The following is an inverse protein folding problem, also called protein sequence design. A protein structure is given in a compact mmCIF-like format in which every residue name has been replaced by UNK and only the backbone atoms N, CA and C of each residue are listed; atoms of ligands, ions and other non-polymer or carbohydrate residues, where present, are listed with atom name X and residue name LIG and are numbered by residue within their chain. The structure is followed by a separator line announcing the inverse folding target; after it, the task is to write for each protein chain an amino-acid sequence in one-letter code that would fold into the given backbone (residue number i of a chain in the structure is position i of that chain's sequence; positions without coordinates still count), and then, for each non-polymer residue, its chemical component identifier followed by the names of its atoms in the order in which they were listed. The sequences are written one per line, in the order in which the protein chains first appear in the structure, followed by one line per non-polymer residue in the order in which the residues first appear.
data_IF_003831114083
#
_entry.id   IF_003831114083
#
_cell.length_a   1.000
_cell.length_b   1.000
_cell.length_c   1.000
_cell.angle_alpha   90.00
_cell.angle_beta   90.00
_cell.angle_gamma   90.00
#
_symmetry.space_group_name_H-M   'P 1'
#
loop_
_entity.id
_entity.type
_entity.pdbx_description
1 polymer ?
#
# COMPACT_ATOMS: atom_id res chain seq x y z
N UNK A 1 10.92 -7.68 11.78
CA UNK A 1 10.87 -7.22 10.82
C UNK A 1 12.11 -7.53 9.97
N UNK A 2 12.69 -8.47 9.68
CA UNK A 2 14.25 -8.48 9.18
C UNK A 2 14.11 -8.31 7.63
N UNK A 3 14.95 -7.93 7.07
CA UNK A 3 15.18 -7.14 5.79
C UNK A 3 14.29 -5.28 6.12
N UNK A 4 13.94 -4.92 6.64
CA UNK A 4 13.25 -3.30 6.93
C UNK A 4 14.59 -2.72 6.81
N UNK A 5 14.76 -1.27 5.55
CA UNK A 5 15.89 -0.87 6.14
C UNK A 5 14.94 0.93 6.25
N UNK A 6 13.68 1.54 6.22
CA UNK A 6 13.07 2.54 6.62
C UNK A 6 11.61 2.00 6.55
N UNK A 7 10.99 2.70 7.51
CA UNK A 7 9.85 2.85 8.03
C UNK A 7 9.07 4.29 7.87
N UNK A 8 7.78 4.64 7.23
CA UNK A 8 7.22 5.63 7.30
C UNK A 8 5.61 5.43 7.62
N UNK A 9 5.57 6.88 8.94
CA UNK A 9 4.01 6.48 9.25
C UNK A 9 3.15 7.78 9.18
N UNK A 10 2.15 7.62 8.31
CA UNK A 10 1.99 9.19 7.44
C UNK A 10 0.45 9.03 8.68
N UNK A 11 0.37 9.86 9.24
CA UNK A 11 -1.16 9.68 10.12
C UNK A 11 -2.32 10.58 9.75
N UNK A 12 -2.00 10.96 9.25
CA UNK A 12 -3.24 12.35 8.19
C UNK A 12 -3.66 10.74 7.56
N UNK A 13 -3.31 10.03 6.44
CA UNK A 13 -3.83 9.36 5.83
C UNK A 13 -3.99 8.02 6.17
N UNK A 14 -3.16 7.70 7.92
CA UNK A 14 -3.18 5.93 8.25
C UNK A 14 -2.44 5.24 7.41
N UNK A 15 -1.58 5.71 6.68
CA UNK A 15 -0.91 4.68 5.44
C UNK A 15 0.74 4.61 6.39
N UNK A 16 0.92 3.45 6.30
CA UNK A 16 2.55 2.64 6.33
C UNK A 16 3.57 2.46 5.29
N UNK A 17 4.52 2.71 5.00
CA UNK A 17 5.46 2.55 3.96
C UNK A 17 6.68 1.92 4.71
N UNK A 18 6.94 0.90 4.14
CA UNK A 18 7.81 -0.02 4.32
C UNK A 18 9.37 -0.24 3.64
N UNK A 19 9.86 0.10 3.59
CA UNK A 19 11.00 0.10 2.40
C UNK A 19 12.18 -1.18 2.72
N UNK A 20 12.81 -2.19 2.29
CA UNK A 20 13.94 -3.19 2.74
C UNK A 20 13.60 -3.99 1.57
N UNK A 21 14.34 -5.14 2.08
CA UNK A 21 14.13 -6.39 1.43
C UNK A 21 13.41 -7.33 2.19
N UNK A 22 11.91 -7.66 1.93
CA UNK A 22 10.99 -7.69 2.84
C UNK A 22 9.74 -8.71 1.61
N UNK A 23 9.08 -9.23 2.16
CA UNK A 23 7.65 -10.09 1.68
C UNK A 23 6.77 -9.39 2.04
N UNK A 24 5.85 -8.45 0.62
CA UNK A 24 4.99 -7.42 1.03
C UNK A 24 3.90 -8.01 1.77
N UNK A 25 3.35 -9.58 1.63
CA UNK A 25 2.65 -10.21 2.37
C UNK A 25 3.10 -11.07 3.57
N UNK A 26 4.52 -10.95 4.10
CA UNK A 26 4.12 -11.20 5.33
C UNK A 26 4.48 -9.94 6.26
N UNK A 27 4.66 -8.48 5.35
CA UNK A 27 4.68 -7.31 6.25
C UNK A 27 2.91 -7.04 6.16
N UNK A 28 2.14 -7.50 5.44
CA UNK A 28 0.31 -7.21 5.26
C UNK A 28 0.39 -8.07 6.45
N UNK A 29 0.12 -9.64 6.79
CA UNK A 29 -0.02 -10.16 7.79
C UNK A 29 0.25 -10.25 9.31
N UNK A 30 1.32 -9.08 9.19
CA UNK A 30 2.20 -8.52 10.33
C UNK A 30 1.75 -7.92 11.11
N UNK A 31 0.91 -6.83 10.05
CA UNK A 31 0.46 -5.28 10.62
C UNK A 31 -1.28 -6.07 10.75
N UNK A 32 -1.82 -6.63 10.07
CA UNK A 32 -2.77 -7.56 10.11
C UNK A 32 -3.82 -7.81 11.48
N UNK A 33 -2.71 -8.46 11.96
CA UNK A 33 -2.69 -9.07 13.33
C UNK A 33 -3.05 -8.26 14.47
N UNK A 34 -3.03 -6.70 14.18
CA UNK A 34 -3.14 -5.72 15.24
C UNK A 34 -4.28 -5.06 14.68
N UNK A 35 -4.33 -4.92 13.54
CA UNK A 35 -5.39 -4.24 12.61
C UNK A 35 -5.62 -4.22 11.05
N UNK A 36 -7.00 -4.80 10.65
CA UNK A 36 -7.38 -4.46 8.93
C UNK A 36 -6.55 -4.00 8.67
N UNK A 37 -5.58 -4.46 7.72
CA UNK A 37 -4.70 -3.30 6.51
C UNK A 37 -4.97 -3.65 5.39
N UNK A 38 -4.35 -3.13 4.40
CA UNK A 38 -4.49 -3.45 2.97
C UNK A 38 -3.59 -2.57 2.03
N UNK A 39 -3.01 -3.24 0.96
CA UNK A 39 -1.60 -2.58 0.34
C UNK A 39 -2.86 -0.99 -0.26
N UNK A 40 -2.01 0.14 -0.19
CA UNK A 40 -2.48 1.13 -0.65
C UNK A 40 -2.69 0.55 -2.14
N UNK A 41 -3.97 1.47 -2.50
CA UNK A 41 -4.32 1.46 -3.65
C UNK A 41 -3.55 2.55 -4.42
N UNK A 42 -2.43 1.38 -5.70
CA UNK A 42 -2.46 2.46 -6.78
C UNK A 42 -2.85 3.08 -7.56
N UNK A 43 -2.80 4.47 -7.84
CA UNK A 43 -3.34 4.90 -9.42
C UNK A 43 -3.56 4.43 -10.44
N UNK A 44 -4.21 3.46 -10.36
CA UNK A 44 -5.17 2.82 -11.56
C UNK A 44 -4.95 3.75 -12.67
N UNK A 45 -3.42 3.81 -13.37
CA UNK A 45 -3.37 4.85 -14.89
C UNK A 45 -4.40 3.88 -15.75
N UNK A 46 -6.08 3.99 -15.49
CA UNK A 46 -6.77 3.89 -16.61
C UNK A 46 -7.47 4.99 -17.14
N UNK A 47 -7.20 6.29 -18.03
CA UNK A 47 -8.22 6.95 -18.50
C UNK A 47 -9.41 6.43 -18.54
N UNK A 48 -10.13 7.12 -17.89
CA UNK A 48 -11.88 7.07 -18.24
C UNK A 48 -11.77 7.57 -19.99
N UNK A 49 -11.81 6.42 -20.62
CA UNK A 49 -12.30 7.02 -21.86
C UNK A 49 -14.15 6.69 -22.11
N UNK A 50 -14.30 7.93 -22.06
CA UNK A 50 -15.92 8.43 -22.52
C UNK A 50 -15.29 8.08 -23.92
N UNK A 51 -16.29 7.05 -25.29
CA UNK A 51 -16.14 7.40 -26.31
C UNK A 51 -17.14 8.67 -26.31
N UNK A 52 -16.39 9.87 -26.89
CA UNK A 52 -17.65 10.67 -27.97
C UNK A 52 -18.36 10.20 -28.63
N UNK A 53 -19.76 9.74 -28.47
CA UNK A 53 -20.18 9.53 -29.97
C UNK A 53 -21.84 10.10 -29.59
N UNK A 54 -22.47 11.03 -29.75
CA UNK A 54 -23.69 11.85 -30.37
C UNK A 54 -23.85 13.34 -30.24
#
# INVERSE_FOLDING_TARGET
MEGVTSFNIDFETKKVTVVGDVTPLGVLNSISKVKNAQFWPSPSSSPPHPSASS
#
